data_IF_166618201129
#
_entry.id   IF_166618201129
#
_cell.length_a   1.000
_cell.length_b   1.000
_cell.length_c   1.000
_cell.angle_alpha   90.00
_cell.angle_beta   90.00
_cell.angle_gamma   90.00
#
_symmetry.space_group_name_H-M   'P 1'
#
loop_
_entity.id
_entity.type
_entity.pdbx_description
1 polymer ?
#
# COMPACT_ATOMS: atom_id res chain seq x y z
N UNK A 1 6.12 -10.02 -21.63
CA UNK A 1 6.01 -10.62 -20.62
C UNK A 1 5.99 -12.82 -20.95
N UNK A 2 6.69 -13.25 -20.05
CA UNK A 2 6.82 -14.81 -20.40
C UNK A 2 4.94 -15.47 -19.44
N UNK A 3 4.87 -14.78 -18.52
CA UNK A 3 3.97 -15.14 -17.83
C UNK A 3 2.80 -14.03 -16.85
N UNK A 4 2.18 -13.85 -16.85
CA UNK A 4 0.97 -13.15 -16.29
C UNK A 4 -0.02 -13.83 -15.24
N UNK A 5 -0.06 -12.86 -14.04
CA UNK A 5 -1.18 -13.23 -13.36
C UNK A 5 -2.16 -12.25 -13.64
N UNK A 6 -3.50 -13.22 -13.93
CA UNK A 6 -4.19 -12.18 -13.80
C UNK A 6 -5.96 -13.30 -13.53
N UNK A 7 -6.99 -12.53 -12.87
CA UNK A 7 -8.08 -12.85 -12.80
C UNK A 7 -8.91 -13.37 -14.42
N UNK A 8 -10.32 -13.91 -13.78
CA UNK A 8 -10.72 -14.71 -15.39
C UNK A 8 -11.08 -13.04 -16.50
N UNK A 9 -11.34 -12.54 -16.15
CA UNK A 9 -11.57 -11.47 -17.48
C UNK A 9 -10.27 -10.66 -17.74
N UNK A 10 -9.44 -10.42 -16.86
CA UNK A 10 -8.34 -9.62 -17.78
C UNK A 10 -7.24 -10.89 -18.81
N UNK A 11 -7.22 -12.34 -17.86
CA UNK A 11 -7.00 -13.79 -18.56
C UNK A 11 -7.77 -14.05 -19.76
N UNK A 12 -9.20 -13.85 -20.13
CA UNK A 12 -9.59 -13.65 -21.44
C UNK A 12 -9.34 -13.00 -22.30
N UNK A 13 -9.35 -11.34 -22.08
CA UNK A 13 -8.62 -10.16 -22.56
C UNK A 13 -7.66 -10.28 -23.28
N UNK A 14 -6.41 -10.81 -22.62
CA UNK A 14 -5.23 -11.40 -22.93
C UNK A 14 -5.41 -12.33 -23.89
N UNK A 15 -5.94 -13.43 -24.03
CA UNK A 15 -5.96 -14.31 -25.08
C UNK A 15 -6.74 -13.97 -26.52
N UNK A 16 -8.19 -13.09 -26.23
CA UNK A 16 -8.43 -12.18 -27.45
C UNK A 16 -7.28 -11.03 -28.16
N UNK A 17 -6.57 -10.65 -27.02
CA UNK A 17 -5.20 -9.81 -27.52
C UNK A 17 -4.62 -10.52 -28.02
N UNK A 18 -4.36 -11.77 -28.33
CA UNK A 18 -3.35 -12.58 -28.64
C UNK A 18 -1.74 -12.83 -28.24
N UNK A 19 -1.89 -13.15 -26.57
CA UNK A 19 -1.05 -13.22 -25.85
C UNK A 19 -0.72 -14.75 -25.71
N UNK A 20 -0.12 -14.89 -26.03
CA UNK A 20 0.90 -16.58 -26.06
C UNK A 20 1.73 -16.97 -25.01
N UNK A 21 2.03 -15.92 -23.78
CA UNK A 21 2.96 -16.51 -22.64
C UNK A 21 1.94 -17.46 -21.64
N UNK A 22 2.47 -17.62 -20.25
CA UNK A 22 1.50 -18.57 -19.71
C UNK A 22 0.76 -17.25 -19.22
N UNK A 23 -0.55 -17.73 -18.51
CA UNK A 23 -1.70 -16.89 -17.69
C UNK A 23 -1.64 -17.83 -16.48
N UNK A 24 -1.17 -17.24 -15.29
CA UNK A 24 -2.03 -18.27 -14.02
C UNK A 24 -3.29 -16.85 -13.74
N UNK A 25 -4.20 -17.74 -13.74
CA UNK A 25 -5.57 -17.06 -12.38
C UNK A 25 -5.49 -17.18 -11.37
N UNK A 26 -5.79 -15.62 -10.59
CA UNK A 26 -5.78 -15.78 -9.32
C UNK A 26 -6.90 -16.86 -8.48
N UNK A 27 -7.76 -17.21 -9.21
CA UNK A 27 -8.49 -18.82 -8.87
C UNK A 27 -7.76 -19.99 -8.79
N UNK A 28 -6.56 -20.03 -9.05
CA UNK A 28 -5.63 -20.98 -9.18
C UNK A 28 -4.83 -20.40 -7.72
N UNK A 29 -5.02 -20.37 -7.07
CA UNK A 29 -3.88 -19.65 -5.91
C UNK A 29 -4.66 -20.15 -5.16
N UNK A 30 -4.09 -21.13 -3.89
CA UNK A 30 -4.63 -21.88 -2.60
C UNK A 30 -4.72 -20.68 -1.50
N UNK A 31 -5.77 -20.98 -0.94
CA UNK A 31 -6.38 -19.76 0.44
C UNK A 31 -4.79 -19.89 1.36
N UNK A 32 -4.30 -20.70 1.56
CA UNK A 32 -3.59 -21.12 2.58
C UNK A 32 -2.42 -22.24 2.06
N UNK A 33 -1.17 -21.89 1.41
CA UNK A 33 0.19 -22.61 0.45
C UNK A 33 1.18 -22.45 2.10
N UNK A 34 1.42 -23.84 2.47
CA UNK A 34 2.34 -24.22 3.35
C UNK A 34 3.63 -24.48 2.08
N UNK A 35 4.23 -23.30 1.12
CA UNK A 35 5.29 -23.27 0.52
C UNK A 35 6.39 -23.37 1.30
N UNK A 36 7.10 -24.55 0.90
CA UNK A 36 8.70 -24.45 1.73
C UNK A 36 9.11 -23.08 1.19
N UNK A 37 10.25 -22.43 2.34
CA UNK A 37 10.73 -21.23 1.60
C UNK A 37 12.17 -21.35 1.31
N UNK A 38 11.91 -21.05 -0.25
CA UNK A 38 12.80 -20.78 -1.27
C UNK A 38 14.01 -19.76 -0.93
N UNK A 39 15.00 -20.22 -1.28
CA UNK A 39 16.31 -19.37 -1.02
C UNK A 39 16.14 -18.31 -1.99
N UNK A 40 16.14 -17.23 -1.55
CA UNK A 40 16.29 -16.08 -2.42
C UNK A 40 17.48 -16.17 -3.76
N UNK A 41 17.14 -15.91 -5.05
CA UNK A 41 18.38 -15.72 -5.56
C UNK A 41 19.06 -14.50 -5.40
N UNK A 42 20.32 -14.14 -5.54
CA UNK A 42 21.14 -12.72 -5.03
C UNK A 42 20.69 -12.09 -6.02
N UNK A 43 19.98 -10.88 -5.76
CA UNK A 43 20.04 -9.63 -6.90
C UNK A 43 20.45 -8.77 -7.38
N UNK A 44 20.52 -8.39 -8.00
CA UNK A 44 21.08 -6.96 -8.45
C UNK A 44 20.56 -5.44 -8.53
N UNK A 45 21.29 -5.14 -7.53
CA UNK A 45 20.49 -3.55 -6.99
C UNK A 45 20.02 -2.97 -8.12
N UNK A 46 21.00 -2.87 -8.94
CA UNK A 46 20.62 -2.08 -10.55
C UNK A 46 19.52 -2.84 -11.63
N UNK A 47 19.19 -4.18 -11.32
CA UNK A 47 17.83 -4.94 -12.18
C UNK A 47 16.56 -4.05 -11.46
N UNK A 48 15.83 -4.18 -13.11
CA UNK A 48 14.51 -4.20 -12.97
C UNK A 48 13.90 -4.64 -12.16
N UNK A 49 13.21 -4.00 -11.21
CA UNK A 49 12.01 -4.76 -9.95
C UNK A 49 10.73 -4.67 -10.37
N UNK A 50 10.44 -3.47 -11.01
CA UNK A 50 8.94 -3.07 -11.36
C UNK A 50 8.88 -2.41 -12.41
N UNK A 51 7.73 -2.30 -13.13
CA UNK A 51 7.80 -1.58 -14.57
C UNK A 51 5.84 -1.03 -14.32
N UNK A 52 6.18 0.02 -13.63
CA UNK A 52 4.83 0.91 -13.69
C UNK A 52 3.77 1.34 -14.83
N UNK A 53 3.18 1.08 -15.42
CA UNK A 53 2.56 1.38 -16.26
C UNK A 53 1.82 3.05 -16.43
N UNK A 54 1.88 4.15 -17.42
CA UNK A 54 1.59 5.31 -17.38
C UNK A 54 0.52 5.74 -18.56
N UNK A 55 -0.32 6.64 -18.75
CA UNK A 55 -1.64 6.48 -19.42
C UNK A 55 -0.53 7.41 -20.61
N UNK A 56 0.66 8.47 -19.88
CA UNK A 56 1.69 9.14 -20.98
C UNK A 56 0.94 10.18 -21.77
N UNK A 57 0.91 11.39 -21.51
CA UNK A 57 0.92 12.63 -22.08
C UNK A 57 0.51 12.73 -23.47
N UNK A 58 1.44 11.97 -24.50
CA UNK A 58 1.32 11.74 -25.57
C UNK A 58 0.00 10.69 -26.47
N UNK A 59 -0.95 9.85 -25.39
CA UNK A 59 -2.07 9.04 -26.00
C UNK A 59 -1.24 7.77 -25.99
N UNK A 60 0.02 7.20 -25.66
CA UNK A 60 0.89 6.04 -25.82
C UNK A 60 1.03 5.34 -24.42
N UNK A 61 0.78 4.39 -24.11
CA UNK A 61 1.12 4.07 -22.70
C UNK A 61 2.74 3.99 -22.30
N UNK A 62 3.40 4.29 -21.70
CA UNK A 62 4.76 4.41 -20.86
C UNK A 62 4.56 3.31 -19.82
N UNK A 63 5.85 2.56 -19.61
CA UNK A 63 6.46 1.86 -18.58
C UNK A 63 7.24 2.85 -17.91
N UNK A 64 7.29 3.21 -16.83
CA UNK A 64 8.48 3.56 -15.84
C UNK A 64 8.86 1.89 -15.82
N UNK A 65 10.17 2.01 -15.38
CA UNK A 65 11.19 1.16 -14.51
C UNK A 65 12.21 1.78 -13.82
N UNK A 66 11.60 0.58 -12.37
CA UNK A 66 11.91 0.57 -10.78
C UNK A 66 12.92 -0.08 -10.89
N UNK A 67 14.26 0.05 -10.45
CA UNK A 67 15.20 -1.19 -10.07
C UNK A 67 14.90 -0.91 -8.29
N UNK A 68 15.66 -2.34 -8.67
CA UNK A 68 15.53 -2.81 -6.66
C UNK A 68 15.99 -1.30 -5.83
N UNK A 69 17.29 -0.96 -6.13
CA UNK A 69 17.66 0.24 -5.64
C UNK A 69 16.86 1.10 -5.55
N UNK A 70 15.74 1.53 -6.11
CA UNK A 70 14.66 2.90 -6.84
C UNK A 70 14.16 2.84 -5.20
N UNK A 71 13.23 1.47 -5.31
CA UNK A 71 12.37 0.42 -4.40
C UNK A 71 13.09 1.02 -2.87
N UNK A 72 14.00 0.28 -2.76
CA UNK A 72 14.61 -0.08 -1.48
C UNK A 72 14.65 1.34 -0.80
N UNK A 73 15.50 2.16 -2.07
CA UNK A 73 16.14 3.98 -1.57
C UNK A 73 14.54 4.33 -0.85
N UNK A 74 13.29 4.38 -1.52
CA UNK A 74 12.28 4.85 -1.28
C UNK A 74 11.86 4.38 0.11
N UNK A 75 11.33 2.74 0.14
CA UNK A 75 10.88 3.17 1.21
C UNK A 75 12.07 2.90 2.70
N UNK A 76 13.40 3.41 2.58
CA UNK A 76 14.23 3.70 3.21
C UNK A 76 13.77 4.53 3.96
N UNK A 77 13.92 5.85 3.51
CA UNK A 77 13.55 7.03 2.86
C UNK A 77 11.63 6.97 4.07
N UNK A 78 10.63 6.50 3.98
CA UNK A 78 9.42 6.10 4.87
C UNK A 78 9.90 6.20 6.09
N UNK A 79 10.97 5.07 5.93
CA UNK A 79 10.94 4.53 7.76
C UNK A 79 11.77 5.27 8.35
N UNK A 80 12.88 5.75 7.86
CA UNK A 80 13.00 6.98 8.25
C UNK A 80 12.42 8.06 8.93
N UNK A 81 11.71 8.28 8.10
CA UNK A 81 10.51 9.77 8.51
C UNK A 81 9.72 9.17 9.37
N UNK A 82 9.36 7.96 9.56
CA UNK A 82 8.67 7.43 10.78
C UNK A 82 9.54 7.08 12.12
N UNK A 83 10.58 6.56 12.04
CA UNK A 83 11.72 6.96 13.11
C UNK A 83 11.54 8.41 13.68
N UNK A 84 11.84 9.27 12.80
CA UNK A 84 12.12 11.07 12.64
C UNK A 84 11.26 11.57 13.48
N UNK A 85 9.69 10.83 13.78
CA UNK A 85 8.27 11.37 14.00
C UNK A 85 8.17 10.22 15.16
N UNK A 86 9.14 9.35 15.63
CA UNK A 86 8.80 8.64 16.83
C UNK A 86 10.10 9.60 17.62
N UNK A 87 10.94 10.06 17.09
CA UNK A 87 11.54 10.49 17.94
C UNK A 87 11.37 11.77 18.48
N UNK A 88 10.81 12.53 17.59
CA UNK A 88 9.71 13.81 17.94
C UNK A 88 8.77 13.51 19.09
N UNK A 89 7.70 12.84 18.63
CA UNK A 89 7.36 12.30 19.94
C UNK A 89 7.67 11.98 21.31
N UNK A 90 8.95 11.40 20.93
CA UNK A 90 9.14 10.32 22.60
C UNK A 90 10.08 11.78 23.47
N UNK A 91 10.65 12.77 22.72
CA UNK A 91 11.01 14.39 23.15
C UNK A 91 9.96 15.32 23.56
N UNK A 92 8.50 15.22 22.84
CA UNK A 92 7.59 15.92 23.24
C UNK A 92 7.25 15.22 24.61
N UNK A 93 7.01 14.35 24.64
CA UNK A 93 6.69 13.73 25.55
C UNK A 93 7.27 13.20 26.82
N UNK A 94 8.69 13.71 26.33
CA UNK A 94 9.82 12.82 27.64
C UNK A 94 10.03 11.52 28.13
N UNK A 95 9.67 10.80 27.30
CA UNK A 95 9.52 9.62 27.33
C UNK A 95 10.78 9.08 26.34
N UNK A 96 11.66 8.29 26.42
CA UNK A 96 12.23 7.09 26.35
C UNK A 96 11.79 6.61 24.66
N UNK A 97 12.47 6.56 23.70
CA UNK A 97 12.06 6.27 22.45
C UNK A 97 11.92 4.78 22.35
N UNK A 98 12.56 3.57 23.27
CA UNK A 98 12.03 2.46 22.85
C UNK A 98 10.88 2.26 23.97
N UNK A 99 10.87 2.55 24.81
CA UNK A 99 9.78 2.96 25.78
C UNK A 99 8.54 3.17 25.14
N UNK A 100 8.61 4.22 24.48
CA UNK A 100 7.34 4.61 23.50
C UNK A 100 7.18 3.71 22.76
N UNK A 101 8.19 3.25 21.81
CA UNK A 101 7.81 1.90 20.99
C UNK A 101 7.34 0.68 21.07
N UNK A 102 7.66 0.49 22.32
CA UNK A 102 7.64 -0.95 23.20
C UNK A 102 6.00 -0.54 23.54
N UNK A 103 5.21 0.25 23.98
CA UNK A 103 4.12 0.62 24.36
C UNK A 103 3.00 0.84 22.82
N UNK A 104 3.60 1.21 21.67
CA UNK A 104 2.60 1.29 20.63
C UNK A 104 1.95 0.18 20.21
N UNK A 105 0.87 0.23 19.91
CA UNK A 105 0.25 -1.26 19.14
C UNK A 105 0.32 -1.52 17.86
N UNK A 106 0.44 -2.72 17.32
CA UNK A 106 0.70 -2.69 15.60
C UNK A 106 0.41 -1.83 14.93
N UNK A 107 1.43 -1.19 14.33
CA UNK A 107 0.50 -0.28 12.97
C UNK A 107 -0.75 -1.26 11.93
N UNK A 108 -1.64 -0.64 11.95
CA UNK A 108 -2.41 -1.02 11.16
C UNK A 108 -3.00 -0.01 9.75
N UNK A 109 -2.70 -0.51 8.45
CA UNK A 109 -2.70 0.18 7.12
C UNK A 109 -3.78 0.18 6.42
N UNK A 110 -4.80 0.98 6.28
CA UNK A 110 -6.14 1.11 5.27
C UNK A 110 -5.53 1.27 4.06
N UNK A 111 -5.32 0.01 2.66
CA UNK A 111 -5.09 0.24 1.67
C UNK A 111 -6.12 0.44 0.64
N UNK A 112 -5.90 1.71 0.00
CA UNK A 112 -7.30 2.08 -0.77
C UNK A 112 -6.70 2.55 -2.00
N UNK A 113 -5.20 2.62 -1.87
CA UNK A 113 -4.55 3.07 -3.66
C UNK A 113 -4.03 1.81 -4.45
N UNK A 114 -4.51 1.70 -5.69
CA UNK A 114 -3.93 1.00 -6.64
C UNK A 114 -2.75 0.37 -6.45
N UNK A 115 -2.06 -0.67 -6.53
CA UNK A 115 -1.31 -1.21 -6.44
C UNK A 115 -0.61 -1.65 -7.51
N UNK A 116 -0.88 -1.09 -8.37
CA UNK A 116 -0.55 -0.44 -9.89
C UNK A 116 0.44 1.24 -9.50
N UNK A 117 0.48 1.80 -9.08
CA UNK A 117 0.84 3.36 -8.90
C UNK A 117 1.65 3.01 -7.42
N UNK A 118 2.40 4.44 -7.56
CA UNK A 118 3.76 3.93 -6.44
C UNK A 118 3.20 4.28 -5.70
N UNK A 119 2.30 5.02 -5.49
CA UNK A 119 1.54 5.34 -3.96
C UNK A 119 1.20 4.05 -3.45
N UNK A 120 0.33 3.85 -4.08
CA UNK A 120 0.16 1.98 -3.61
C UNK A 120 0.75 1.17 -3.26
N UNK A 121 1.78 0.49 -4.62
CA UNK A 121 2.94 -0.10 -3.62
C UNK A 121 3.61 0.28 -2.71
N UNK A 122 4.53 1.42 -3.07
CA UNK A 122 5.60 1.92 -2.16
C UNK A 122 5.08 1.99 -0.96
N UNK A 123 4.04 3.57 -0.64
CA UNK A 123 3.72 3.89 0.68
C UNK A 123 2.76 3.04 1.19
N UNK A 124 1.85 2.28 0.58
CA UNK A 124 0.62 1.80 1.41
C UNK A 124 0.90 0.50 1.27
N UNK A 125 1.91 -0.24 0.78
CA UNK A 125 1.88 -1.56 1.46
C UNK A 125 3.18 -2.06 0.86
N UNK A 126 4.38 -1.58 0.88
CA UNK A 126 5.83 -2.34 0.99
C UNK A 126 6.44 -1.82 1.86
N UNK A 127 5.88 -0.36 1.92
CA UNK A 127 6.52 0.30 3.53
C UNK A 127 5.87 -0.38 4.48
N UNK A 128 5.17 -0.23 4.72
CA UNK A 128 3.71 -0.94 6.02
C UNK A 128 4.71 -2.52 6.61
N UNK A 129 4.55 -3.22 4.65
CA UNK A 129 4.89 -4.61 5.12
C UNK A 129 6.28 -4.91 5.89
N UNK A 130 7.30 -4.04 5.16
CA UNK A 130 8.31 -3.99 5.91
C UNK A 130 8.71 -3.74 7.64
N UNK A 131 7.77 -2.93 7.71
CA UNK A 131 7.55 -2.54 9.30
C UNK A 131 6.64 -3.07 9.95
N UNK A 132 6.36 -4.44 9.49
CA UNK A 132 5.28 -5.06 10.20
C UNK A 132 3.95 -4.81 10.41
N UNK A 133 3.62 -3.63 9.81
CA UNK A 133 2.14 -3.67 10.24
C UNK A 133 1.39 -4.35 9.53
N UNK A 134 -0.15 -4.36 10.14
CA UNK A 134 -1.23 -5.04 9.66
C UNK A 134 -1.44 -4.48 8.27
N UNK A 135 -1.89 -4.87 7.13
CA UNK A 135 -2.42 -4.06 5.90
C UNK A 135 -3.57 -4.79 5.78
N UNK A 136 -5.05 -3.81 5.55
CA UNK A 136 -6.04 -4.44 5.20
C UNK A 136 -6.14 -3.57 3.88
N UNK A 137 -6.39 -4.49 2.78
CA UNK A 137 -6.96 -4.24 1.76
C UNK A 137 -8.42 -3.53 1.30
N UNK A 138 -8.62 -2.79 0.93
CA UNK A 138 -10.37 -2.30 0.52
C UNK A 138 -10.04 -2.21 -1.29
N UNK A 139 -11.19 -3.45 -1.89
CA UNK A 139 -10.88 -3.26 -2.99
C UNK A 139 -11.55 -2.15 -4.00
N UNK A 140 -12.58 -1.39 -3.57
CA UNK A 140 -12.86 -0.56 -4.10
C UNK A 140 -12.87 0.82 -2.94
N UNK A 141 -13.02 2.04 -3.35
CA UNK A 141 -12.78 3.22 -2.20
C UNK A 141 -14.94 3.06 -1.75
N UNK A 142 -15.16 2.91 -0.65
CA UNK A 142 -16.21 3.02 -0.22
C UNK A 142 -16.27 4.00 1.08
N UNK A 143 -16.70 4.86 1.53
CA UNK A 143 -16.61 5.96 2.72
C UNK A 143 -16.98 4.96 4.02
N UNK A 144 -18.58 4.01 3.78
CA UNK A 144 -18.83 3.69 5.10
C UNK A 144 -18.33 2.14 5.28
N UNK A 145 -18.01 1.77 4.38
CA UNK A 145 -16.97 0.73 4.80
C UNK A 145 -15.52 0.80 4.99
N UNK A 146 -15.15 1.84 4.61
CA UNK A 146 -13.98 2.48 5.35
C UNK A 146 -13.67 2.57 6.65
N UNK A 147 -14.79 3.38 7.33
CA UNK A 147 -14.96 3.82 8.76
C UNK A 147 -15.60 2.15 9.84
N UNK A 148 -16.40 1.04 9.03
CA UNK A 148 -16.83 -0.22 9.19
C UNK A 148 -15.06 -0.90 9.31
N UNK A 149 -14.14 -0.27 8.76
CA UNK A 149 -12.80 -1.29 8.82
C UNK A 149 -11.79 -0.40 9.93
N UNK A 150 -12.06 0.82 9.71
CA UNK A 150 -11.03 1.65 10.58
C UNK A 150 -11.55 1.24 12.07
N UNK A 151 -12.77 1.15 12.34
CA UNK A 151 -13.46 0.48 13.75
C UNK A 151 -12.96 -0.93 13.89
N UNK A 152 -13.04 -1.86 13.55
CA UNK A 152 -13.09 -3.08 13.30
C UNK A 152 -11.60 -3.85 12.92
N UNK A 153 -10.85 -3.22 12.55
CA UNK A 153 -9.64 -3.41 12.28
C UNK A 153 -8.62 -2.57 12.98
N UNK A 154 -8.84 -1.55 13.55
CA UNK A 154 -8.59 -0.53 14.96
C UNK A 154 -7.17 -0.15 13.90
N UNK A 155 -7.75 0.88 12.66
CA UNK A 155 -6.69 0.93 11.93
C UNK A 155 -6.38 3.02 12.15
N UNK A 156 -4.82 2.48 12.04
CA UNK A 156 -3.93 3.59 12.96
C UNK A 156 -3.27 4.59 11.75
N UNK A 157 -3.24 3.91 10.45
CA UNK A 157 -2.75 4.66 9.24
C UNK A 157 -3.51 4.80 8.24
N UNK A 158 -4.48 5.62 7.73
CA UNK A 158 -4.94 5.89 6.21
C UNK A 158 -4.27 7.17 5.30
N UNK A 159 -3.71 6.42 4.55
CA UNK A 159 -3.26 7.47 3.34
C UNK A 159 -4.27 7.42 2.23
N UNK A 160 -5.10 8.57 1.45
CA UNK A 160 -5.86 9.08 0.97
C UNK A 160 -5.68 10.25 0.01
N UNK A 161 -6.41 10.21 -1.47
CA UNK A 161 -6.23 11.25 -1.95
C UNK A 161 -7.55 12.61 -1.24
N UNK A 162 -7.28 13.49 -1.74
CA UNK A 162 -8.30 14.97 -0.88
C UNK A 162 -9.82 14.37 -0.81
N UNK A 163 -10.01 14.14 -1.46
CA UNK A 163 -11.72 13.59 -2.29
C UNK A 163 -12.05 12.34 -0.67
N UNK A 164 -11.16 11.39 -0.84
CA UNK A 164 -11.28 10.46 0.26
C UNK A 164 -11.43 10.62 1.44
N UNK A 165 -10.35 11.76 1.82
CA UNK A 165 -10.62 12.36 3.33
C UNK A 165 -11.65 13.01 3.66
N UNK A 166 -12.58 13.88 2.58
CA UNK A 166 -13.40 14.71 2.72
C UNK A 166 -14.74 13.52 2.95
N UNK A 167 -14.75 12.67 2.07
CA UNK A 167 -15.90 11.50 2.15
C UNK A 167 -16.17 10.53 3.36
N UNK A 168 -14.43 10.49 4.09
CA UNK A 168 -14.96 10.08 5.32
C UNK A 168 -15.10 10.60 6.28
N UNK A 169 -14.49 11.84 6.20
CA UNK A 169 -15.07 12.66 7.44
C UNK A 169 -16.68 13.49 7.56
N UNK A 170 -17.12 13.53 6.36
CA UNK A 170 -18.18 13.74 6.30
C UNK A 170 -19.35 12.40 6.50
N UNK A 171 -19.06 11.32 6.33
CA UNK A 171 -19.58 10.18 6.77
C UNK A 171 -19.58 10.06 8.03
N UNK A 172 -18.55 10.18 8.88
CA UNK A 172 -18.43 10.18 10.22
C UNK A 172 -18.95 10.62 11.05
N UNK A 173 -18.87 12.17 10.43
CA UNK A 173 -19.73 13.05 11.13
C UNK A 173 -21.58 12.37 11.33
N UNK A 174 -22.01 12.08 9.99
CA UNK A 174 -23.43 11.21 9.91
C UNK A 174 -23.62 10.37 10.55
N UNK A 175 -22.59 9.84 10.88
CA UNK A 175 -22.82 8.09 11.44
C UNK A 175 -22.49 7.81 12.52
N UNK A 176 -21.39 9.26 13.17
CA UNK A 176 -20.89 9.02 14.72
C UNK A 176 -20.23 8.35 14.98
N UNK A 177 -19.50 7.84 13.91
CA UNK A 177 -18.21 6.91 13.83
C UNK A 177 -17.05 6.98 14.45
N UNK A 178 -16.45 5.86 15.13
CA UNK A 178 -15.31 6.08 16.23
C UNK A 178 -13.96 5.74 14.94
N UNK A 179 -13.09 6.88 14.93
CA UNK A 179 -11.93 7.47 14.95
C UNK A 179 -10.83 7.07 15.74
N UNK A 180 -11.11 7.22 16.62
CA UNK A 180 -10.49 7.13 17.75
C UNK A 180 -8.59 6.24 17.88
N UNK A 181 -9.24 5.00 16.49
CA UNK A 181 -7.60 4.40 16.22
C UNK A 181 -6.75 5.42 15.44
N UNK A 182 -6.94 6.63 14.56
CA UNK A 182 -6.42 6.98 13.32
C UNK A 182 -5.21 7.77 14.37
N UNK A 183 -3.97 7.37 14.13
CA UNK A 183 -2.85 8.57 14.55
C UNK A 183 -1.88 8.82 13.48
N UNK A 184 -2.23 8.60 12.29
CA UNK A 184 -1.62 9.16 11.32
C UNK A 184 -2.37 9.27 9.85
N UNK A 185 -2.53 10.83 9.50
CA UNK A 185 -3.21 10.92 7.72
C UNK A 185 -2.44 11.31 7.00
N UNK A 186 -2.11 10.49 5.84
CA UNK A 186 -1.59 10.97 4.94
C UNK A 186 -2.41 11.58 3.68
N UNK A 187 -1.75 12.61 3.04
CA UNK A 187 -2.70 13.07 1.35
C UNK A 187 -2.09 13.11 0.50
N UNK A 188 -2.11 13.25 -0.67
CA UNK A 188 -1.25 13.46 -1.91
C UNK A 188 -2.07 13.05 -2.69
N UNK A 189 -1.39 13.50 -4.25
CA UNK A 189 -1.77 13.41 -5.54
C UNK A 189 -2.31 14.91 -6.13
N UNK A 190 -2.67 15.76 -5.03
CA UNK A 190 -3.00 17.00 -5.42
C UNK A 190 -3.32 17.80 -3.71
N UNK A 191 -3.18 19.48 -4.34
CA UNK A 191 -3.07 19.99 -2.53
C UNK A 191 -4.37 19.71 -1.90
N UNK A 192 -4.23 19.91 -1.04
CA UNK A 192 -5.61 20.29 0.35
C UNK A 192 -6.17 21.31 -0.14
N UNK A 193 -7.66 21.85 -0.09
CA UNK A 193 -8.32 23.00 -0.09
C UNK A 193 -7.94 23.97 0.69
#
# INVERSE_FOLDING_TARGET
>A
ARLVLADADRAKRLHEGGFRGRILQTSEFPESAEAPLVALAPGNPDDAAAILFTSGTTGRVKGAVLTHKNLIHGIMLMQLSGVMILHGMAQKFGIDVETLRGNLPQAAVLQVYPLFHISGMGSAFLSPMLAGSKIVVMHRWDPEEALRLIAAERISMFSGVPTMLWDLLNRAKIDGADLSSITNIGTGGQALP
#
